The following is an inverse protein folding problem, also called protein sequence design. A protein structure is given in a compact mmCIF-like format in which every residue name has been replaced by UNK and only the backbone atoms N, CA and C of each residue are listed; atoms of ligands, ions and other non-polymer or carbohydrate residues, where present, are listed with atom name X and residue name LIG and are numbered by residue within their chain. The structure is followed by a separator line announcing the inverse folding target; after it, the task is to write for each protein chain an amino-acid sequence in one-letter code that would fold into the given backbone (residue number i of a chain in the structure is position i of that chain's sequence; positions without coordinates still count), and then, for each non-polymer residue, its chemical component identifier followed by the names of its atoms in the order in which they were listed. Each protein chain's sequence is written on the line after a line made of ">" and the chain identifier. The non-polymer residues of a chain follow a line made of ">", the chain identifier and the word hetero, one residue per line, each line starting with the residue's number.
data_IF_536078157035
#
_entry.id   IF_536078157035
#
_cell.length_a   1.000
_cell.length_b   1.000
_cell.length_c   1.000
_cell.angle_alpha   90.00
_cell.angle_beta   90.00
_cell.angle_gamma   90.00
#
_symmetry.space_group_name_H-M   'P 1'
#
loop_
_entity.id
_entity.type
_entity.pdbx_description
1 polymer ?
#
# COMPACT_ATOMS: atom_id res chain seq x y z
N UNK A 1 -69.64 42.66 -15.11
CA UNK A 1 -69.85 44.41 -16.29
C UNK A 1 -68.87 45.34 -15.25
N UNK A 2 -67.52 45.35 -15.55
CA UNK A 2 -66.89 46.83 -14.84
C UNK A 2 -65.31 46.37 -15.32
N UNK A 3 -64.83 47.23 -15.78
CA UNK A 3 -63.41 47.47 -17.45
C UNK A 3 -62.25 47.26 -16.65
N UNK A 4 -61.41 46.51 -17.19
CA UNK A 4 -60.07 46.31 -16.94
C UNK A 4 -59.49 47.52 -17.28
N UNK A 5 -58.85 48.43 -16.44
CA UNK A 5 -58.04 49.74 -16.25
C UNK A 5 -56.64 49.30 -16.50
N UNK A 6 -55.77 49.37 -17.28
CA UNK A 6 -54.35 49.32 -17.45
C UNK A 6 -53.79 50.79 -16.42
N UNK A 7 -53.06 50.07 -15.12
CA UNK A 7 -51.91 51.27 -14.55
C UNK A 7 -51.09 50.17 -13.91
N UNK A 8 -49.52 49.83 -14.40
CA UNK A 8 -48.90 49.32 -13.93
C UNK A 8 -47.38 49.17 -14.69
N UNK A 9 -46.89 50.71 -15.47
CA UNK A 9 -46.12 51.26 -15.77
C UNK A 9 -45.28 51.61 -14.52
N UNK A 10 -44.42 52.33 -14.59
CA UNK A 10 -43.47 53.30 -13.83
C UNK A 10 -42.90 51.98 -11.79
N UNK A 11 -42.17 51.24 -11.64
CA UNK A 11 -41.54 51.29 -10.68
C UNK A 11 -40.24 49.95 -10.83
N UNK A 12 -39.84 50.41 -11.98
CA UNK A 12 -38.34 49.49 -12.53
C UNK A 12 -37.88 50.77 -13.31
N UNK A 13 -36.69 51.23 -12.27
CA UNK A 13 -35.52 52.04 -13.14
C UNK A 13 -35.14 52.75 -12.67
N UNK A 14 -34.62 52.56 -10.71
CA UNK A 14 -33.32 53.12 -10.15
C UNK A 14 -32.39 52.52 -9.06
N UNK A 15 -32.02 50.96 -9.21
CA UNK A 15 -31.18 50.39 -8.10
C UNK A 15 -30.58 49.50 -8.90
N UNK A 16 -29.95 49.51 -10.19
CA UNK A 16 -28.71 49.15 -11.39
C UNK A 16 -28.03 49.88 -11.55
N UNK A 17 -27.78 51.41 -11.25
CA UNK A 17 -26.62 51.44 -11.51
C UNK A 17 -24.92 51.59 -10.98
N UNK A 18 -25.43 51.32 -9.57
CA UNK A 18 -24.32 51.18 -8.63
C UNK A 18 -23.55 49.83 -8.67
N UNK A 19 -22.96 49.26 -9.74
CA UNK A 19 -21.84 48.35 -9.79
C UNK A 19 -21.52 48.60 -11.11
N UNK A 20 -20.12 48.23 -11.15
CA UNK A 20 -19.16 48.63 -12.59
C UNK A 20 -19.67 47.40 -12.95
N UNK A 21 -20.45 47.16 -14.28
CA UNK A 21 -20.63 45.44 -14.98
C UNK A 21 -19.08 45.48 -15.05
N UNK A 22 -18.23 44.52 -14.86
CA UNK A 22 -17.06 44.56 -15.38
C UNK A 22 -17.12 43.46 -16.40
N UNK A 23 -16.51 43.74 -17.93
CA UNK A 23 -16.61 42.87 -18.99
C UNK A 23 -16.15 41.32 -17.97
N UNK A 24 -17.18 40.42 -18.13
CA UNK A 24 -16.84 39.26 -18.08
C UNK A 24 -15.28 38.39 -18.48
N UNK A 25 -15.28 38.62 -19.88
CA UNK A 25 -13.67 38.56 -20.66
C UNK A 25 -12.43 39.06 -19.96
N UNK A 26 -12.51 40.51 -19.10
CA UNK A 26 -11.12 40.78 -18.82
C UNK A 26 -10.98 40.03 -17.37
N UNK A 27 -12.31 39.75 -16.85
CA UNK A 27 -11.94 38.72 -15.97
C UNK A 27 -11.31 37.06 -16.27
N UNK A 28 -12.19 36.89 -17.10
CA UNK A 28 -11.56 35.66 -17.72
C UNK A 28 -9.96 35.74 -18.62
N UNK A 29 -9.74 37.01 -19.29
CA UNK A 29 -8.45 37.18 -19.46
C UNK A 29 -7.21 37.02 -17.87
N UNK A 30 -7.78 37.99 -17.25
CA UNK A 30 -6.72 37.97 -16.05
C UNK A 30 -7.19 36.90 -15.25
N UNK A 31 -7.79 35.82 -15.01
CA UNK A 31 -7.57 34.18 -14.48
C UNK A 31 -6.63 33.68 -15.45
N UNK A 32 -7.00 33.62 -16.46
CA UNK A 32 -6.20 32.79 -17.31
C UNK A 32 -4.87 33.18 -16.73
N UNK A 33 -4.62 34.62 -16.85
CA UNK A 33 -3.07 34.95 -17.12
C UNK A 33 -2.73 34.63 -15.65
N UNK A 34 -3.79 34.66 -14.87
CA UNK A 34 -2.90 33.99 -13.38
C UNK A 34 -3.23 32.72 -13.02
N UNK A 35 -3.66 31.90 -13.62
CA UNK A 35 -4.07 30.73 -13.29
C UNK A 35 -3.17 29.59 -14.12
N UNK A 36 -2.99 30.05 -15.02
CA UNK A 36 -2.48 29.11 -16.37
C UNK A 36 -0.77 28.69 -16.15
N UNK A 37 0.30 29.49 -15.51
CA UNK A 37 1.27 29.27 -14.78
C UNK A 37 1.36 28.33 -13.72
N UNK A 38 0.37 28.22 -12.48
CA UNK A 38 0.36 27.50 -11.89
C UNK A 38 -0.08 26.11 -12.28
N UNK A 39 -1.03 25.94 -13.24
CA UNK A 39 -1.34 24.91 -13.65
C UNK A 39 -0.22 23.80 -14.62
N UNK A 40 0.30 24.78 -15.30
CA UNK A 40 1.41 24.61 -15.90
C UNK A 40 2.40 23.75 -14.97
N UNK A 41 2.90 24.68 -13.96
CA UNK A 41 3.69 23.95 -12.78
C UNK A 41 3.26 22.86 -12.33
N UNK A 42 2.45 22.56 -12.24
CA UNK A 42 1.48 21.39 -11.31
C UNK A 42 1.50 20.10 -12.36
N UNK A 43 1.32 19.88 -13.33
CA UNK A 43 1.50 19.20 -14.40
C UNK A 43 2.91 18.86 -14.83
N UNK A 44 3.80 19.73 -14.82
CA UNK A 44 5.44 19.52 -14.61
C UNK A 44 5.80 19.07 -13.34
N UNK A 45 5.00 19.28 -12.60
CA UNK A 45 5.47 18.66 -11.29
C UNK A 45 4.99 17.27 -10.97
N UNK A 46 3.55 17.24 -11.68
CA UNK A 46 3.23 15.34 -11.84
C UNK A 46 4.25 14.47 -12.33
N UNK A 47 4.58 15.12 -13.76
CA UNK A 47 5.42 14.32 -14.59
C UNK A 47 6.86 14.16 -14.36
N UNK A 48 7.58 14.80 -13.45
CA UNK A 48 8.55 14.82 -12.51
C UNK A 48 8.08 13.41 -11.65
N UNK A 49 7.52 13.81 -10.69
CA UNK A 49 7.17 12.57 -9.84
C UNK A 49 6.11 11.47 -10.43
N UNK A 50 5.29 11.54 -11.37
CA UNK A 50 5.60 10.17 -12.29
C UNK A 50 6.43 9.28 -13.19
N UNK A 51 7.57 10.11 -13.45
CA UNK A 51 9.02 9.68 -14.24
C UNK A 51 9.53 8.96 -12.53
N UNK A 52 10.28 9.88 -11.60
CA UNK A 52 10.76 9.22 -10.43
C UNK A 52 10.14 7.96 -9.95
N UNK A 53 8.42 8.03 -9.55
CA UNK A 53 7.97 7.02 -9.06
C UNK A 53 7.69 6.00 -10.10
N UNK A 54 8.45 6.03 -11.24
CA UNK A 54 8.37 5.08 -12.31
C UNK A 54 9.63 4.60 -11.75
N UNK A 55 10.40 4.58 -11.82
CA UNK A 55 12.24 4.48 -11.35
C UNK A 55 12.58 4.19 -10.34
N UNK A 56 11.29 4.58 -8.95
CA UNK A 56 11.96 3.75 -7.73
C UNK A 56 10.65 2.34 -7.97
N UNK A 57 9.82 2.03 -8.43
CA UNK A 57 8.76 1.23 -8.92
C UNK A 57 9.88 -0.07 -9.39
N UNK A 58 10.75 0.32 -10.76
CA UNK A 58 11.36 -0.47 -11.01
C UNK A 58 12.30 -1.51 -10.41
N UNK A 59 12.91 -0.52 -9.57
CA UNK A 59 13.87 -0.55 -8.66
C UNK A 59 13.29 -2.22 -7.61
N UNK A 60 12.25 -1.38 -7.09
CA UNK A 60 11.40 -2.36 -6.27
C UNK A 60 11.09 -3.52 -6.76
N UNK A 61 10.34 -3.39 -7.83
CA UNK A 61 10.16 -5.05 -8.05
C UNK A 61 11.45 -5.19 -8.65
N UNK A 62 12.32 -5.09 -9.13
CA UNK A 62 13.70 -5.93 -9.58
C UNK A 62 13.81 -6.46 -8.22
N UNK A 63 14.21 -5.74 -7.21
CA UNK A 63 14.31 -6.39 -5.88
C UNK A 63 13.67 -7.26 -5.46
N UNK A 64 12.12 -7.19 -5.37
CA UNK A 64 11.75 -8.17 -4.81
C UNK A 64 11.50 -9.51 -6.03
N UNK A 65 11.49 -9.35 -6.54
CA UNK A 65 12.52 -10.59 -7.92
C UNK A 65 13.55 -11.28 -7.09
N UNK A 66 14.64 -10.15 -7.40
CA UNK A 66 15.60 -10.63 -6.77
C UNK A 66 15.71 -11.82 -5.39
N UNK A 67 14.69 -11.09 -4.45
CA UNK A 67 15.32 -11.60 -3.01
C UNK A 67 13.84 -12.40 -2.93
N UNK A 68 13.10 -13.28 -3.04
CA UNK A 68 12.20 -14.09 -2.73
C UNK A 68 11.61 -14.31 -1.39
N UNK A 69 12.65 -14.58 -0.39
CA UNK A 69 12.74 -15.49 1.04
C UNK A 69 12.16 -13.81 1.97
N UNK A 70 12.18 -12.51 1.41
CA UNK A 70 11.73 -11.77 2.56
C UNK A 70 10.50 -11.88 2.46
N UNK A 71 9.41 -12.19 1.73
CA UNK A 71 7.84 -12.11 1.66
C UNK A 71 7.58 -13.33 1.57
N UNK A 72 6.30 -13.67 2.25
CA UNK A 72 5.42 -14.67 1.77
C UNK A 72 5.01 -14.71 0.64
N UNK A 73 5.10 -15.99 0.08
CA UNK A 73 4.65 -16.38 -1.40
C UNK A 73 3.12 -15.07 -1.83
N UNK A 74 1.96 -15.30 -0.83
CA UNK A 74 1.01 -14.68 -1.27
C UNK A 74 0.96 -13.18 -0.91
N UNK A 75 1.57 -12.72 0.06
CA UNK A 75 2.02 -11.71 0.12
C UNK A 75 3.06 -10.60 -1.08
N UNK A 76 3.40 -11.47 -1.97
CA UNK A 76 4.43 -11.15 -2.78
C UNK A 76 4.10 -11.11 -4.06
N UNK A 77 2.74 -11.82 -4.48
CA UNK A 77 1.96 -11.85 -5.57
C UNK A 77 0.73 -11.00 -5.58
N UNK A 78 0.11 -10.27 -4.32
CA UNK A 78 -0.74 -9.08 -3.97
C UNK A 78 0.47 -8.58 -4.71
N UNK A 79 1.17 -8.07 -3.73
CA UNK A 79 2.27 -6.86 -4.26
C UNK A 79 2.72 -6.63 -5.27
N UNK A 80 2.93 -7.59 -6.14
CA UNK A 80 3.68 -8.00 -7.43
C UNK A 80 2.43 -7.38 -8.57
N UNK A 81 1.36 -7.51 -8.09
CA UNK A 81 -0.12 -6.99 -9.04
C UNK A 81 -0.50 -5.89 -8.87
N UNK A 82 -0.23 -4.95 -7.96
CA UNK A 82 -0.17 -3.44 -7.37
C UNK A 82 1.11 -3.05 -8.09
N UNK A 83 2.29 -3.42 -8.09
CA UNK A 83 3.36 -2.43 -8.67
C UNK A 83 3.13 -2.86 -9.96
N UNK A 84 2.72 -3.90 -10.83
CA UNK A 84 2.66 -4.15 -12.24
C UNK A 84 1.39 -3.22 -12.38
N UNK A 85 0.41 -3.25 -12.36
CA UNK A 85 -0.88 -2.60 -12.26
C UNK A 85 -0.67 -1.10 -13.03
N UNK A 86 -0.46 -0.98 -11.17
CA UNK A 86 0.13 0.76 -11.41
C UNK A 86 1.26 1.39 -12.07
N UNK A 87 2.40 0.56 -12.63
CA UNK A 87 3.38 1.16 -13.11
C UNK A 87 3.32 0.91 -14.78
N UNK A 88 2.62 -0.49 -15.21
CA UNK A 88 1.75 -0.47 -16.72
C UNK A 88 0.54 0.46 -17.19
N UNK A 89 -0.33 0.75 -16.18
CA UNK A 89 -1.46 1.13 -16.66
C UNK A 89 -1.86 2.20 -16.22
N UNK A 90 -1.65 2.88 -15.41
CA UNK A 90 -1.72 4.42 -14.39
C UNK A 90 -0.64 4.81 -15.10
N UNK A 91 0.35 4.83 -15.42
CA UNK A 91 1.22 5.51 -15.94
C UNK A 91 0.87 5.81 -17.18
N UNK A 92 0.38 4.44 -18.35
CA UNK A 92 0.52 5.14 -19.37
C UNK A 92 -1.08 5.64 -19.83
N UNK A 93 -1.96 5.47 -19.12
CA UNK A 93 -3.42 6.36 -18.99
C UNK A 93 -3.41 7.34 -18.73
N UNK A 94 -2.31 7.91 -17.46
CA UNK A 94 -2.17 9.30 -17.36
C UNK A 94 -1.28 10.55 -18.26
N UNK A 95 0.04 9.67 -19.08
CA UNK A 95 0.47 10.10 -19.98
C UNK A 95 -0.14 10.50 -20.95
N UNK A 96 -1.57 9.70 -21.55
CA UNK A 96 -1.86 9.89 -22.82
C UNK A 96 -2.87 11.09 -22.36
N UNK A 97 -3.53 11.03 -21.23
CA UNK A 97 -4.52 12.33 -20.95
C UNK A 97 -3.70 13.38 -20.73
N UNK A 98 -2.40 13.76 -20.12
CA UNK A 98 -1.70 14.89 -20.46
C UNK A 98 -1.20 15.59 -21.77
N UNK A 99 -1.21 14.63 -22.98
CA UNK A 99 -0.87 14.25 -23.98
C UNK A 99 -2.58 14.79 -24.96
N UNK A 100 -3.29 14.69 -24.61
CA UNK A 100 -4.54 14.55 -24.79
C UNK A 100 -4.76 16.06 -24.59
N UNK A 101 -4.95 16.90 -22.75
CA UNK A 101 -5.22 17.76 -22.51
C UNK A 101 -4.44 18.87 -23.38
N UNK A 102 -3.06 18.81 -23.33
CA UNK A 102 -2.27 19.45 -24.04
C UNK A 102 -2.00 19.91 -25.67
N UNK A 103 -2.87 18.53 -26.49
CA UNK A 103 -3.43 18.57 -27.72
C UNK A 103 -4.76 19.41 -27.49
N UNK A 104 -5.57 19.21 -27.04
CA UNK A 104 -6.84 20.24 -26.94
C UNK A 104 -5.92 21.73 -26.60
N UNK A 105 -5.56 21.80 -25.61
CA UNK A 105 -5.05 23.06 -24.95
C UNK A 105 -4.56 23.80 -26.54
N UNK A 106 -3.57 22.97 -27.07
CA UNK A 106 -2.66 23.98 -28.19
C UNK A 106 -3.89 24.30 -29.42
N UNK A 107 -4.51 23.09 -29.78
CA UNK A 107 -5.51 23.53 -30.83
C UNK A 107 -6.51 24.10 -30.85
N UNK A 108 -7.22 24.35 -29.78
CA UNK A 108 -7.85 24.91 -29.84
C UNK A 108 -8.24 26.41 -29.67
N UNK A 109 -6.92 26.36 -28.98
CA UNK A 109 -6.64 28.70 -28.69
C UNK A 109 -7.16 29.42 -27.38
N UNK A 110 -8.54 28.38 -27.61
CA UNK A 110 -9.29 29.03 -26.08
C UNK A 110 -9.61 27.60 -25.12
N UNK A 111 -9.10 28.20 -23.89
CA UNK A 111 -8.60 27.41 -22.66
C UNK A 111 -9.89 26.67 -22.16
N UNK A 112 -9.70 25.69 -21.27
CA UNK A 112 -10.58 24.42 -20.77
C UNK A 112 -11.57 24.41 -20.81
N UNK A 113 -12.60 25.78 -21.23
CA UNK A 113 -13.85 25.98 -21.73
C UNK A 113 -14.10 25.12 -22.62
N UNK A 114 -13.31 25.09 -23.56
CA UNK A 114 -13.07 23.86 -24.89
C UNK A 114 -12.89 22.59 -24.43
N UNK A 115 -12.47 22.04 -23.72
CA UNK A 115 -12.44 20.50 -23.33
C UNK A 115 -13.80 19.90 -22.66
N UNK A 116 -14.35 21.13 -22.22
CA UNK A 116 -15.79 20.85 -21.42
C UNK A 116 -16.61 20.81 -22.74
N UNK A 117 -16.57 21.57 -23.49
CA UNK A 117 -17.61 21.99 -24.91
C UNK A 117 -17.10 20.76 -25.47
N UNK A 118 -16.14 20.69 -25.90
CA UNK A 118 -15.96 19.29 -26.98
C UNK A 118 -16.17 18.04 -26.61
N UNK A 119 -15.97 18.13 -25.20
CA UNK A 119 -16.40 16.65 -24.12
C UNK A 119 -18.16 16.72 -24.47
N UNK A 120 -19.24 17.74 -24.45
CA UNK A 120 -20.24 17.93 -24.57
C UNK A 120 -21.01 17.98 -25.63
N UNK A 121 -19.91 18.14 -27.14
CA UNK A 121 -20.40 18.17 -28.66
C UNK A 121 -19.63 16.52 -29.08
N UNK A 122 -18.75 15.97 -28.41
CA UNK A 122 -18.82 14.65 -29.00
C UNK A 122 -19.90 13.93 -28.07
N UNK A 123 -20.27 12.51 -28.35
CA UNK A 123 -21.19 11.97 -27.20
C UNK A 123 -19.96 11.63 -26.34
N UNK A 124 -20.12 11.66 -24.90
CA UNK A 124 -19.01 11.84 -23.79
C UNK A 124 -18.22 10.06 -24.32
N UNK A 125 -19.13 9.19 -24.30
CA UNK A 125 -18.77 7.78 -23.99
C UNK A 125 -18.27 7.16 -25.47
N UNK A 126 -17.72 8.22 -26.76
CA UNK A 126 -16.81 7.88 -27.63
C UNK A 126 -16.07 8.35 -28.01
N UNK A 127 -15.63 9.49 -26.70
CA UNK A 127 -14.47 10.29 -26.62
C UNK A 127 -13.33 9.50 -26.31
N UNK A 128 -12.24 9.44 -26.45
CA UNK A 128 -10.80 8.98 -26.18
C UNK A 128 -10.73 9.39 -24.79
N UNK A 129 -10.90 10.27 -23.95
CA UNK A 129 -10.55 11.03 -22.79
C UNK A 129 -11.80 10.42 -21.47
N UNK A 130 -12.60 9.90 -22.40
CA UNK A 130 -13.55 9.17 -21.10
C UNK A 130 -12.85 7.77 -20.98
N UNK A 131 -12.31 6.86 -22.30
CA UNK A 131 -12.34 5.57 -21.87
C UNK A 131 -10.46 5.28 -21.12
N UNK A 132 -9.56 6.78 -21.33
CA UNK A 132 -8.69 6.49 -20.68
C UNK A 132 -9.29 6.66 -19.28
N UNK A 133 -10.03 8.03 -18.61
CA UNK A 133 -10.38 8.51 -17.67
C UNK A 133 -11.01 6.81 -16.77
N UNK A 134 -11.65 5.97 -17.78
CA UNK A 134 -12.53 4.95 -17.42
C UNK A 134 -11.08 4.14 -16.69
N UNK A 135 -10.48 3.93 -17.40
CA UNK A 135 -8.94 2.91 -17.34
C UNK A 135 -8.41 2.98 -16.11
N UNK A 136 -8.09 4.33 -15.98
CA UNK A 136 -7.76 5.42 -14.88
C UNK A 136 -8.37 4.79 -13.62
N UNK A 137 -9.71 5.62 -13.47
CA UNK A 137 -10.63 5.11 -12.26
C UNK A 137 -10.77 3.54 -11.98
N UNK A 138 -10.30 2.80 -12.65
CA UNK A 138 -10.01 1.46 -12.34
C UNK A 138 -9.08 0.90 -11.45
N UNK A 139 -7.90 1.56 -12.11
CA UNK A 139 -6.58 1.58 -11.51
C UNK A 139 -6.37 2.21 -10.39
N UNK A 140 -7.50 3.52 -10.01
CA UNK A 140 -7.13 3.56 -8.43
C UNK A 140 -8.50 3.03 -7.69
N UNK A 141 -8.97 2.21 -8.23
CA UNK A 141 -9.94 1.44 -7.61
C UNK A 141 -9.31 0.08 -6.86
N UNK A 142 -8.18 0.04 -7.92
CA UNK A 142 -7.78 -1.67 -7.52
C UNK A 142 -6.56 -1.41 -6.35
N UNK A 143 -5.80 0.06 -6.71
CA UNK A 143 -5.04 0.17 -5.32
C UNK A 143 -6.55 0.57 -4.06
N UNK A 144 -7.33 0.92 -3.80
CA UNK A 144 -8.44 0.80 -2.98
C UNK A 144 -8.27 -0.66 -2.33
N UNK A 145 -8.91 -1.18 -2.89
CA UNK A 145 -9.53 -2.62 -2.67
C UNK A 145 -7.91 -3.30 -1.61
N UNK A 146 -7.10 -3.02 -2.45
CA UNK A 146 -5.42 -3.66 -2.21
C UNK A 146 -5.64 -3.52 -0.49
N UNK A 147 -6.08 -2.86 0.08
CA UNK A 147 -5.75 -2.90 1.30
C UNK A 147 -6.57 -3.69 2.32
N UNK A 148 -7.89 -3.56 2.19
CA UNK A 148 -8.78 -4.91 2.42
C UNK A 148 -9.03 -6.05 1.96
N UNK A 149 -8.09 -6.59 1.06
CA UNK A 149 -8.08 -7.89 0.53
C UNK A 149 -6.52 -8.05 1.26
N UNK A 150 -5.64 -7.30 1.25
CA UNK A 150 -4.83 -7.65 2.26
C UNK A 150 -4.61 -7.86 3.59
N UNK A 151 -5.93 -7.13 4.09
CA UNK A 151 -6.31 -7.64 5.94
C UNK A 151 -7.09 -8.78 5.77
N UNK A 152 -7.36 -9.23 5.17
CA UNK A 152 -8.34 -10.66 4.36
C UNK A 152 -7.35 -11.50 4.99
N UNK A 153 -6.11 -11.73 4.21
CA UNK A 153 -4.95 -12.52 4.01
C UNK A 153 -4.16 -12.32 4.79
N UNK A 154 -4.31 -11.59 6.22
CA UNK A 154 -3.50 -11.50 7.50
C UNK A 154 -4.71 -12.12 8.11
N UNK A 155 -6.01 -11.91 8.34
CA UNK A 155 -6.83 -12.93 8.64
C UNK A 155 -6.37 -14.39 8.75
N UNK A 156 -6.41 -14.47 7.27
CA UNK A 156 -6.07 -16.13 7.31
C UNK A 156 -4.56 -16.61 7.51
N UNK A 157 -3.85 -15.78 7.39
CA UNK A 157 -2.49 -16.32 7.63
C UNK A 157 -2.94 -16.13 9.79
N UNK A 158 -3.38 -15.71 10.19
CA UNK A 158 -3.66 -15.58 11.52
C UNK A 158 -4.57 -16.75 11.98
N UNK A 159 -5.59 -17.46 11.01
CA UNK A 159 -6.48 -18.70 11.65
C UNK A 159 -5.88 -19.72 10.95
N UNK A 160 -5.44 -19.86 9.90
CA UNK A 160 -4.76 -21.05 9.45
C UNK A 160 -3.19 -21.71 10.17
N UNK A 161 -2.28 -20.86 11.49
CA UNK A 161 -1.17 -20.69 11.45
C UNK A 161 -0.51 -21.79 11.10
N UNK A 162 -0.77 -22.69 11.91
CA UNK A 162 -0.21 -24.15 11.62
C UNK A 162 -0.09 -24.99 10.23
N UNK A 163 -0.54 -24.60 9.10
CA UNK A 163 -1.11 -25.04 7.84
C UNK A 163 -1.01 -24.00 6.39
N UNK A 164 -0.68 -22.43 7.14
CA UNK A 164 -0.50 -22.03 6.49
C UNK A 164 0.81 -21.59 5.42
N UNK A 165 2.06 -21.82 5.70
CA UNK A 165 3.24 -22.07 4.91
C UNK A 165 3.38 -23.43 4.85
N UNK A 166 2.92 -24.02 5.25
CA UNK A 166 2.91 -25.92 5.07
C UNK A 166 2.94 -26.61 4.00
N UNK A 167 1.47 -25.77 3.57
CA UNK A 167 1.03 -25.59 2.06
C UNK A 167 0.73 -24.41 1.95
N UNK A 168 1.88 -24.19 0.50
CA UNK A 168 1.86 -22.15 -0.01
C UNK A 168 0.70 -21.77 -0.38
N UNK A 169 -0.58 -22.46 -0.51
CA UNK A 169 -2.09 -21.99 -1.11
C UNK A 169 -2.46 -20.68 -1.34
N UNK A 170 -1.46 -20.93 -2.58
CA UNK A 170 -1.23 -19.80 -2.98
C UNK A 170 -3.06 -19.74 -3.67
N UNK A 171 -3.96 -20.29 -4.16
CA UNK A 171 -5.24 -19.75 -4.37
C UNK A 171 -5.72 -18.78 -3.65
N UNK A 172 -5.17 -18.78 -2.21
CA UNK A 172 -5.62 -17.24 -1.68
C UNK A 172 -5.36 -16.18 -2.20
N UNK A 173 -4.02 -16.03 -2.57
CA UNK A 173 -3.78 -14.63 -3.53
C UNK A 173 -4.42 -14.37 -4.53
N UNK A 174 -4.32 -15.40 -5.24
CA UNK A 174 -5.18 -15.71 -6.78
C UNK A 174 -6.53 -15.30 -6.25
N UNK A 175 -7.04 -15.97 -5.25
CA UNK A 175 -8.81 -15.73 -5.57
C UNK A 175 -8.76 -14.16 -4.94
N UNK A 176 -7.92 -13.75 -3.64
CA UNK A 176 -8.01 -12.25 -3.49
C UNK A 176 -7.56 -10.95 -5.02
N UNK A 177 -6.87 -11.42 -5.26
CA UNK A 177 -6.48 -10.85 -6.65
C UNK A 177 -7.44 -10.94 -8.01
N UNK A 178 -8.56 -11.79 -7.85
CA UNK A 178 -9.69 -11.89 -8.63
C UNK A 178 -10.54 -11.21 -8.08
N UNK A 179 -11.13 -10.79 -6.89
CA UNK A 179 -12.13 -10.47 -5.88
C UNK A 179 -11.54 -8.87 -6.00
N UNK A 180 -10.07 -8.03 -6.16
CA UNK A 180 -10.06 -7.00 -6.16
C UNK A 180 -10.00 -6.60 -7.90
N UNK A 181 -9.77 -7.47 -8.88
CA UNK A 181 -10.19 -7.05 -10.12
C UNK A 181 -12.20 -7.24 -10.20
N UNK A 182 -12.41 -7.89 -10.02
CA UNK A 182 -14.03 -7.80 -10.51
C UNK A 182 -14.40 -6.48 -9.45
N UNK A 183 -14.06 -6.24 -8.30
CA UNK A 183 -14.77 -5.26 -7.07
C UNK A 183 -14.71 -3.88 -7.95
N UNK A 184 -13.25 -3.91 -8.30
CA UNK A 184 -12.91 -2.65 -9.41
C UNK A 184 -13.79 -2.12 -10.53
N UNK A 185 -13.84 -3.08 -11.24
CA UNK A 185 -14.35 -3.53 -12.39
C UNK A 185 -15.97 -3.13 -12.14
N UNK A 186 -16.98 -3.71 -10.78
CA UNK A 186 -18.23 -2.95 -10.42
C UNK A 186 -18.02 -1.67 -10.17
N UNK A 187 -16.90 -0.79 -9.06
CA UNK A 187 -17.12 0.20 -8.64
C UNK A 187 -16.64 1.37 -9.52
N UNK A 188 -15.83 1.04 -10.66
CA UNK A 188 -15.52 1.79 -11.72
C UNK A 188 -17.30 2.14 -12.45
N UNK A 189 -17.39 1.11 -12.75
CA UNK A 189 -18.93 0.80 -13.61
C UNK A 189 -20.07 1.69 -12.72
N UNK A 190 -20.29 1.42 -11.72
CA UNK A 190 -21.36 2.15 -10.48
C UNK A 190 -20.84 4.02 -10.81
N UNK A 191 -19.56 3.98 -10.69
CA UNK A 191 -19.04 5.47 -10.58
C UNK A 191 -19.04 5.94 -12.11
N UNK A 192 -19.45 5.59 -13.32
CA UNK A 192 -19.33 6.13 -14.28
C UNK A 192 -20.94 6.06 -14.83
N UNK A 193 -21.60 5.19 -14.33
CA UNK A 193 -23.09 5.06 -14.75
C UNK A 193 -24.05 6.50 -13.64
N UNK A 194 -23.30 6.23 -12.51
CA UNK A 194 -23.68 7.52 -11.60
C UNK A 194 -24.59 6.81 -10.80
N UNK A 195 -24.80 5.24 -10.38
CA UNK A 195 -25.75 4.40 -10.12
C UNK A 195 -26.24 4.54 -8.20
N UNK A 196 -24.63 5.32 -8.24
CA UNK A 196 -24.77 5.52 -6.63
C UNK A 196 -23.90 7.14 -6.28
N UNK A 197 -24.40 7.76 -5.23
CA UNK A 197 -23.72 9.45 -5.44
C UNK A 197 -21.82 8.88 -4.84
N UNK A 198 -21.56 9.85 -5.48
CA UNK A 198 -20.26 10.09 -5.44
C UNK A 198 -19.67 9.83 -3.71
N UNK A 199 -20.52 10.71 -3.15
CA UNK A 199 -20.48 10.48 -1.44
C UNK A 199 -20.15 9.17 -0.87
N UNK A 200 -21.41 8.59 -1.18
CA UNK A 200 -21.47 7.25 -0.98
C UNK A 200 -20.04 6.24 -1.22
N UNK A 201 -19.85 6.38 -2.84
CA UNK A 201 -18.73 5.61 -2.78
C UNK A 201 -17.21 5.90 -2.13
N UNK A 202 -17.12 7.47 -2.02
CA UNK A 202 -16.09 7.72 -1.03
C UNK A 202 -16.39 7.38 0.08
N UNK A 203 -17.47 7.37 0.73
CA UNK A 203 -17.75 6.88 2.04
C UNK A 203 -17.34 5.30 1.88
N UNK A 204 -17.60 4.21 1.41
CA UNK A 204 -17.39 2.96 1.19
C UNK A 204 -15.93 2.53 1.58
N UNK A 205 -15.54 3.88 0.41
CA UNK A 205 -13.88 3.35 0.16
C UNK A 205 -12.85 3.83 1.65
N UNK A 206 -13.35 4.58 2.24
CA UNK A 206 -12.57 5.41 3.26
C UNK A 206 -12.86 4.23 4.66
N UNK A 207 -14.36 3.91 5.04
CA UNK A 207 -15.17 2.90 5.81
C UNK A 207 -14.58 1.81 5.40
N UNK A 208 -13.73 1.00 4.25
CA UNK A 208 -13.46 -0.50 3.95
C UNK A 208 -11.84 -0.14 4.42
N UNK A 209 -11.27 0.75 4.02
CA UNK A 209 -9.51 1.21 4.01
C UNK A 209 -9.20 1.38 5.56
N UNK A 210 -10.32 1.99 6.38
CA UNK A 210 -9.74 2.15 7.74
C UNK A 210 -10.80 0.94 8.61
N UNK A 211 -11.25 -0.01 8.36
CA UNK A 211 -11.81 -1.08 9.05
C UNK A 211 -10.48 -2.40 8.41
N UNK A 212 -9.97 -2.09 7.46
CA UNK A 212 -8.31 -2.51 6.85
C UNK A 212 -7.60 -2.64 7.87
N UNK A 213 -7.14 -1.37 7.82
CA UNK A 213 -5.94 -1.16 9.24
C UNK A 213 -6.27 -1.85 10.57
N UNK A 214 -7.61 -1.79 10.67
CA UNK A 214 -8.23 -2.25 12.55
C UNK A 214 -7.76 -3.54 12.06
N UNK A 215 -8.33 -4.64 11.28
CA UNK A 215 -8.47 -6.00 11.47
C UNK A 215 -6.55 -6.14 10.98
N UNK A 216 -6.00 -5.66 10.38
CA UNK A 216 -4.39 -5.52 10.34
C UNK A 216 -3.55 -5.46 11.73
N UNK A 217 -4.06 -4.71 12.51
CA UNK A 217 -3.95 -4.40 14.11
C UNK A 217 -4.54 -5.54 14.74
N UNK A 218 -5.19 -5.86 14.80
CA UNK A 218 -5.89 -6.81 15.64
C UNK A 218 -5.25 -8.57 15.27
N UNK A 219 -4.99 -8.77 13.85
CA UNK A 219 -4.33 -9.91 14.14
C UNK A 219 -2.82 -9.72 14.21
N UNK A 220 -2.01 -8.97 14.00
CA UNK A 220 -0.93 -8.24 15.05
C UNK A 220 -0.55 -8.76 16.08
N UNK A 221 -1.85 -8.49 16.82
CA UNK A 221 -1.77 -8.37 18.44
C UNK A 221 -2.31 -9.95 18.99
N UNK A 222 -2.88 -10.42 17.90
CA UNK A 222 -3.57 -11.85 17.82
C UNK A 222 -2.16 -12.66 18.35
N UNK A 223 -1.36 -12.59 16.85
CA UNK A 223 -0.32 -13.29 16.51
C UNK A 223 0.72 -13.27 18.14
N UNK A 224 1.20 -11.76 18.41
CA UNK A 224 1.83 -11.42 19.51
C UNK A 224 1.25 -12.24 20.71
N UNK A 225 0.32 -12.34 20.96
CA UNK A 225 -0.68 -12.57 22.24
C UNK A 225 -0.05 -14.19 21.97
N UNK A 226 -0.33 -15.22 21.17
CA UNK A 226 -0.31 -16.49 20.86
C UNK A 226 0.81 -16.64 21.16
N UNK A 227 1.92 -15.67 20.42
CA UNK A 227 3.36 -16.08 20.52
C UNK A 227 4.24 -16.31 22.26
N UNK A 228 3.53 -14.96 22.46
CA UNK A 228 4.12 -15.00 24.15
C UNK A 228 3.23 -15.56 24.96
N UNK A 229 1.89 -16.42 24.68
CA UNK A 229 1.03 -17.27 25.58
C UNK A 229 2.46 -18.95 25.79
N UNK A 230 2.60 -18.99 24.41
CA UNK A 230 3.36 -20.22 23.83
C UNK A 230 4.59 -20.35 24.43
N UNK A 231 5.58 -19.09 24.81
CA UNK A 231 7.01 -18.44 25.89
C UNK A 231 6.69 -18.87 27.06
N UNK A 232 5.54 -18.51 27.80
CA UNK A 232 5.30 -18.61 28.76
C UNK A 232 4.88 -19.54 29.08
N UNK A 233 3.97 -20.76 28.62
CA UNK A 233 3.72 -22.26 28.32
C UNK A 233 5.32 -22.90 28.45
N UNK A 234 5.93 -23.08 27.39
CA UNK A 234 7.77 -23.14 27.71
C UNK A 234 8.45 -23.40 28.71
N UNK A 235 8.79 -22.14 29.34
CA UNK A 235 9.37 -21.20 30.64
C UNK A 235 8.55 -21.91 31.96
N UNK A 236 7.50 -22.73 31.59
CA UNK A 236 6.83 -23.24 33.20
C UNK A 236 6.65 -24.77 33.10
N UNK A 237 7.04 -24.96 31.50
CA UNK A 237 7.20 -26.49 31.14
C UNK A 237 8.67 -27.24 31.33
N UNK A 238 9.49 -26.22 31.75
CA UNK A 238 11.25 -26.53 31.71
C UNK A 238 11.71 -28.26 32.65
N UNK A 239 9.96 -28.82 33.32
CA UNK A 239 10.17 -30.24 33.80
C UNK A 239 9.78 -31.41 32.96
N UNK A 240 9.74 -31.51 31.68
CA UNK A 240 9.42 -32.23 30.70
C UNK A 240 7.93 -32.55 30.02
N UNK A 241 8.22 -33.02 29.26
CA UNK A 241 6.59 -34.04 28.50
C UNK A 241 5.50 -33.01 28.48
N UNK A 242 5.28 -32.17 27.31
CA UNK A 242 3.46 -31.68 26.69
C UNK A 242 3.71 -30.21 26.20
N UNK A 243 5.10 -29.60 25.42
CA UNK A 243 4.48 -28.39 24.77
C UNK A 243 3.83 -28.78 23.84
N UNK A 244 2.71 -28.13 24.12
CA UNK A 244 1.29 -28.12 23.26
C UNK A 244 1.35 -27.88 21.61
N UNK A 245 2.88 -27.48 21.57
CA UNK A 245 2.94 -26.52 20.06
C UNK A 245 4.61 -27.10 19.50
N UNK A 246 4.02 -27.17 18.00
CA UNK A 246 5.39 -27.80 17.62
C UNK A 246 6.73 -26.84 17.60
N UNK A 247 7.88 -27.10 17.18
CA UNK A 247 9.23 -26.19 16.65
C UNK A 247 8.36 -25.47 15.25
N UNK A 248 7.90 -26.13 14.64
CA UNK A 248 6.85 -25.18 13.50
C UNK A 248 6.40 -24.20 13.39
N UNK A 249 5.38 -24.28 14.45
CA UNK A 249 4.11 -23.55 14.66
C UNK A 249 4.70 -22.13 15.11
N UNK A 250 6.05 -22.38 16.15
CA UNK A 250 6.02 -20.83 16.84
C UNK A 250 7.29 -20.29 15.75
N UNK A 251 8.09 -20.54 14.59
CA UNK A 251 8.89 -20.29 13.79
C UNK A 251 7.60 -19.94 12.88
N UNK A 252 6.62 -20.39 12.57
CA UNK A 252 5.32 -19.65 11.68
C UNK A 252 4.79 -18.73 12.30
N UNK A 253 4.70 -18.32 13.53
CA UNK A 253 4.01 -17.31 14.31
C UNK A 253 5.03 -15.97 14.49
N UNK A 254 6.35 -16.36 14.69
CA UNK A 254 7.60 -15.62 14.93
C UNK A 254 7.47 -14.68 13.15
N UNK A 255 7.64 -15.83 12.24
CA UNK A 255 7.48 -14.93 10.93
C UNK A 255 6.31 -14.08 10.52
N UNK A 256 4.92 -14.75 11.26
CA UNK A 256 3.99 -13.64 10.74
C UNK A 256 4.14 -12.23 11.19
N UNK A 257 4.93 -12.31 12.93
CA UNK A 257 4.80 -11.01 14.02
C UNK A 257 6.05 -10.39 12.52
N UNK A 258 6.82 -10.64 12.45
CA UNK A 258 8.19 -10.25 11.19
C UNK A 258 7.46 -9.40 10.26
N UNK A 259 6.92 -10.32 9.46
CA UNK A 259 5.93 -10.00 8.27
C UNK A 259 4.27 -8.48 8.90
N UNK A 260 3.82 -9.07 9.84
CA UNK A 260 2.68 -8.20 10.04
C UNK A 260 3.54 -6.89 10.88
N UNK A 261 4.81 -6.30 11.56
CA UNK A 261 5.28 -5.29 11.58
C UNK A 261 5.51 -4.47 10.35
N UNK A 262 6.34 -5.14 9.46
CA UNK A 262 6.39 -4.31 8.16
C UNK A 262 5.14 -3.74 7.61
N UNK A 263 4.18 -4.64 7.05
CA UNK A 263 3.11 -4.78 6.84
C UNK A 263 1.94 -3.48 7.45
N UNK A 264 2.03 -3.43 8.57
CA UNK A 264 1.43 -2.01 9.63
C UNK A 264 1.83 -1.11 9.26
N UNK A 265 3.18 -0.63 8.79
CA UNK A 265 3.51 0.76 8.41
C UNK A 265 3.04 1.15 7.18
N UNK A 266 2.89 -0.22 6.03
CA UNK A 266 2.54 0.01 4.94
C UNK A 266 0.77 0.38 5.11
N UNK A 267 0.18 -0.41 5.90
CA UNK A 267 -1.46 -0.13 6.12
C UNK A 267 -1.69 1.00 6.19
N UNK A 268 -0.83 1.61 7.51
CA UNK A 268 -0.92 2.80 7.88
C UNK A 268 -0.60 4.37 7.10
N UNK A 269 0.46 4.08 6.19
CA UNK A 269 0.65 4.97 5.47
C UNK A 269 -0.49 5.11 4.54
N UNK A 270 -0.79 3.88 3.50
CA UNK A 270 -1.81 3.71 2.25
C UNK A 270 -3.04 4.46 3.22
N UNK A 271 -3.66 3.77 4.03
CA UNK A 271 -4.40 4.42 5.28
C UNK A 271 -4.77 5.95 4.95
N UNK A 272 -3.85 6.63 5.63
CA UNK A 272 -3.34 7.94 5.56
C UNK A 272 -3.78 9.19 4.15
N UNK A 273 -2.89 8.16 3.18
CA UNK A 273 -3.01 8.82 2.02
C UNK A 273 -4.53 8.53 1.59
N UNK A 274 -5.24 7.53 1.46
CA UNK A 274 -6.49 7.29 1.03
C UNK A 274 -7.40 8.62 1.64
N UNK A 275 -7.16 8.56 3.29
CA UNK A 275 -7.89 9.90 3.75
C UNK A 275 -7.65 11.02 3.50
N UNK A 276 -6.53 11.17 3.17
CA UNK A 276 -5.82 12.91 2.53
C UNK A 276 -6.50 12.63 1.04
N UNK A 277 -6.23 11.96 0.38
CA UNK A 277 -6.99 11.84 -1.23
C UNK A 277 -8.54 12.16 -0.84
N UNK A 278 -9.33 11.68 -0.27
CA UNK A 278 -10.51 11.08 -0.05
C UNK A 278 -11.24 12.78 0.21
N UNK A 279 -10.51 13.22 1.66
CA UNK A 279 -10.59 14.93 1.92
C UNK A 279 -10.85 15.52 0.56
N UNK A 280 -9.36 15.48 -0.24
CA UNK A 280 -9.51 16.14 -1.63
C UNK A 280 -10.63 16.57 -2.47
N UNK A 281 -10.66 14.86 -2.03
CA UNK A 281 -12.00 14.85 -3.49
C UNK A 281 -13.53 15.57 -2.75
N UNK A 282 -13.17 15.08 -1.48
CA UNK A 282 -14.70 15.70 -0.70
C UNK A 282 -14.69 17.32 -0.80
N UNK A 283 -13.97 18.02 -0.67
CA UNK A 283 -13.48 19.66 -0.69
C UNK A 283 -14.44 19.98 -2.51
N UNK A 284 -13.68 18.96 -3.46
CA UNK A 284 -14.32 19.18 -4.37
C UNK A 284 -15.64 19.15 -4.52
N UNK A 285 -16.35 18.17 -4.02
CA UNK A 285 -17.73 17.52 -3.79
C UNK A 285 -18.79 18.69 -3.45
N UNK A 286 -17.68 19.54 -2.76
CA UNK A 286 -18.42 20.68 -1.76
C UNK A 286 -18.16 22.18 -2.50
N UNK A 287 -17.15 22.00 -2.87
CA UNK A 287 -16.64 23.48 -3.43
C UNK A 287 -17.07 24.28 -4.78
N UNK A 288 -16.85 25.30 -4.86
CA UNK A 288 -17.55 26.42 -5.92
C UNK A 288 -17.87 26.08 -7.29
N UNK A 289 -18.88 27.02 -7.72
CA UNK A 289 -19.29 26.22 -9.80
C UNK A 289 -18.27 26.32 -10.27
N UNK A 290 -17.53 27.10 -9.84
CA UNK A 290 -16.16 27.71 -10.48
C UNK A 290 -15.49 26.61 -11.06
N UNK A 291 -14.62 26.79 -12.74
CA UNK A 291 -14.42 25.58 -13.60
C UNK A 291 -12.68 25.80 -13.07
N UNK A 292 -12.25 26.80 -12.34
CA UNK A 292 -10.61 26.78 -12.10
C UNK A 292 -10.30 26.31 -11.30
N UNK A 293 -11.12 26.38 -9.64
CA UNK A 293 -10.73 25.83 -8.46
C UNK A 293 -11.11 23.86 -8.87
N UNK A 294 -11.72 23.47 -9.72
CA UNK A 294 -12.36 22.24 -10.14
C UNK A 294 -10.97 21.81 -10.90
N UNK A 295 -10.39 22.42 -11.56
CA UNK A 295 -9.33 22.23 -12.49
C UNK A 295 -8.14 21.78 -11.16
N UNK A 296 -7.64 22.59 -10.88
CA UNK A 296 -6.62 22.82 -9.88
C UNK A 296 -6.85 21.46 -8.64
N UNK A 297 -7.80 21.21 -8.20
CA UNK A 297 -8.27 19.98 -7.40
C UNK A 297 -8.60 19.09 -7.98
N UNK A 298 -8.04 18.40 -9.19
CA UNK A 298 -8.45 17.19 -10.14
C UNK A 298 -6.65 16.72 -10.40
N UNK A 299 -5.99 18.15 -10.31
CA UNK A 299 -4.25 17.94 -10.35
C UNK A 299 -3.62 18.21 -9.19
N UNK A 300 -4.38 18.65 -8.13
CA UNK A 300 -3.83 18.22 -6.73
C UNK A 300 -4.29 16.91 -6.18
N UNK A 301 -5.51 16.40 -6.50
CA UNK A 301 -5.69 14.93 -6.34
C UNK A 301 -4.88 14.01 -7.16
N UNK A 302 -4.43 13.94 -8.64
CA UNK A 302 -3.65 13.41 -9.25
C UNK A 302 -2.35 13.05 -8.39
N UNK A 303 -1.36 14.77 -7.99
CA UNK A 303 -0.29 14.55 -7.98
C UNK A 303 -0.28 14.09 -6.65
N UNK A 304 -1.08 13.91 -5.95
CA UNK A 304 -1.40 13.32 -4.74
C UNK A 304 -1.13 11.62 -4.83
N UNK A 305 -2.10 11.03 -5.40
CA UNK A 305 -1.93 9.63 -5.93
C UNK A 305 -0.41 9.20 -6.43
N UNK A 306 0.26 10.26 -6.93
CA UNK A 306 1.55 9.84 -7.63
C UNK A 306 2.52 9.64 -6.38
N UNK A 307 2.68 10.64 -5.41
CA UNK A 307 3.63 11.00 -4.43
C UNK A 307 2.95 10.06 -3.07
N UNK A 308 1.83 9.67 -3.00
CA UNK A 308 1.39 8.26 -2.38
C UNK A 308 2.06 7.05 -2.56
N UNK A 309 2.28 6.92 -4.30
CA UNK A 309 2.18 5.53 -4.76
C UNK A 309 3.50 5.79 -4.14
N UNK A 310 4.60 6.76 -5.05
CA UNK A 310 5.91 6.95 -4.62
C UNK A 310 6.54 6.61 -3.60
N UNK A 311 5.72 7.19 -2.23
CA UNK A 311 6.12 7.28 -1.16
C UNK A 311 5.80 5.97 -0.18
N UNK A 312 5.27 4.51 -0.75
CA UNK A 312 4.92 3.46 0.06
C UNK A 312 5.41 2.70 -1.00
N UNK A 313 6.28 2.87 -2.32
CA UNK A 313 7.15 2.11 -3.07
C UNK A 313 8.53 2.36 -2.03
N UNK A 314 8.47 3.63 -1.47
CA UNK A 314 10.00 4.01 -1.23
C UNK A 314 9.97 3.32 0.27
N UNK A 315 9.22 3.05 1.02
CA UNK A 315 8.75 2.27 2.09
C UNK A 315 9.01 0.82 2.03
N UNK A 316 8.55 0.53 0.94
CA UNK A 316 8.79 -1.03 0.45
C UNK A 316 10.62 -1.29 0.45
N UNK A 317 10.87 -0.44 -0.66
CA UNK A 317 12.20 0.25 -0.46
C UNK A 317 13.32 -0.53 0.44
N UNK A 318 13.07 1.08 1.53
CA UNK A 318 13.44 1.07 2.34
C UNK A 318 13.86 -0.19 3.36
N UNK A 319 12.60 -1.21 3.44
CA UNK A 319 12.41 -2.45 4.62
C UNK A 319 12.94 -3.22 4.24
N UNK A 320 12.58 -3.63 2.66
CA UNK A 320 13.30 -4.24 2.18
C UNK A 320 14.73 -4.72 2.02
N UNK A 321 15.36 -3.28 1.66
CA UNK A 321 17.02 -2.99 1.47
C UNK A 321 17.52 -3.14 3.18
N UNK A 322 16.65 -3.00 4.17
CA UNK A 322 17.59 -3.16 5.27
C UNK A 322 17.37 -4.86 5.78
N UNK A 323 16.66 -5.33 5.36
CA UNK A 323 16.36 -7.31 6.01
C UNK A 323 17.57 -7.46 5.13
N UNK A 324 17.39 -7.11 3.77
CA UNK A 324 18.85 -7.61 2.94
C UNK A 324 20.20 -7.79 3.41
N UNK A 325 20.43 -6.48 4.03
CA UNK A 325 21.37 -6.21 4.64
C UNK A 325 21.78 -6.60 6.11
N UNK A 326 20.63 -7.10 6.86
CA UNK A 326 20.35 -7.68 8.32
C UNK A 326 21.12 -8.90 7.79
N UNK A 327 20.33 -9.47 6.80
CA UNK A 327 20.08 -11.31 6.45
C UNK A 327 22.10 -11.63 5.74
N UNK A 328 22.19 -10.46 4.82
CA UNK A 328 23.90 -10.65 4.42
C UNK A 328 24.88 -10.43 5.24
N UNK A 329 24.52 -9.38 6.41
CA UNK A 329 25.55 -9.11 6.98
C UNK A 329 25.55 -10.31 8.51
N UNK A 330 24.81 -11.12 8.97
CA UNK A 330 24.32 -12.15 9.34
C UNK A 330 25.08 -13.47 8.79
N UNK A 331 25.12 -13.69 7.69
CA UNK A 331 26.11 -14.69 6.92
C UNK A 331 27.58 -14.03 6.70
N UNK A 332 27.93 -12.96 6.62
CA UNK A 332 28.95 -12.51 6.67
C UNK A 332 29.69 -13.17 8.00
N UNK A 333 29.02 -12.42 8.95
CA UNK A 333 29.71 -12.49 10.30
C UNK A 333 29.77 -14.03 11.16
N UNK A 334 28.88 -15.01 10.61
CA UNK A 334 28.82 -16.48 10.49
C UNK A 334 29.82 -16.99 10.24
N UNK A 335 29.85 -16.58 8.81
CA UNK A 335 31.10 -17.52 8.16
C UNK A 335 32.51 -17.21 8.62
N UNK A 336 32.77 -15.65 9.09
CA UNK A 336 33.90 -14.98 9.64
C UNK A 336 34.05 -15.78 11.04
N UNK A 337 33.16 -16.44 11.82
CA UNK A 337 33.45 -16.96 13.51
C UNK A 337 33.66 -18.48 12.67
N UNK A 338 33.16 -18.76 12.22
CA UNK A 338 33.57 -20.71 11.53
C UNK A 338 34.85 -20.91 11.19
N UNK A 339 35.39 -19.74 10.50
CA UNK A 339 36.68 -19.98 10.16
C UNK A 339 37.86 -19.32 10.93
N UNK A 340 37.59 -18.49 11.92
CA UNK A 340 38.58 -18.24 13.00
C UNK A 340 37.82 -19.40 14.11
N UNK A 341 37.19 -20.18 13.95
CA UNK A 341 36.99 -21.47 14.95
C UNK A 341 37.66 -22.54 14.02
N UNK A 342 37.58 -22.72 13.00
CA UNK A 342 38.52 -23.83 12.05
C UNK A 342 40.16 -23.22 11.92
N UNK A 343 40.53 -21.96 11.93
CA UNK A 343 41.85 -21.93 12.30
C UNK A 343 42.46 -22.34 13.65
N UNK A 344 41.68 -22.01 14.22
CA UNK A 344 41.74 -22.45 15.83
C UNK A 344 42.27 -23.53 16.60
N UNK A 345 41.44 -24.70 15.60
CA UNK A 345 41.47 -25.86 15.62
C UNK A 345 42.18 -26.75 15.08
N UNK A 346 43.40 -26.19 14.55
CA UNK A 346 44.67 -26.61 13.96
C UNK A 346 45.68 -26.19 14.39
N UNK A 347 45.52 -25.62 15.25
CA UNK A 347 47.13 -25.82 16.23
C UNK A 347 47.19 -26.47 17.45
N UNK A 348 48.05 -27.34 17.34
CA UNK A 348 48.58 -27.56 18.70
C UNK A 348 47.83 -27.35 20.11
N UNK A 349 47.06 -28.09 20.96
CA UNK A 349 47.15 -27.56 21.94
C UNK A 349 48.03 -27.86 23.60
N UNK A 350 48.57 -26.75 23.52
CA UNK A 350 49.43 -26.98 24.99
C UNK A 350 48.34 -26.09 25.99
N UNK A 351 48.37 -26.96 26.88
CA UNK A 351 47.52 -26.44 28.36
C UNK A 351 48.48 -25.02 28.55
N UNK A 352 47.91 -23.83 29.03
CA UNK A 352 48.60 -23.11 29.53
C UNK A 352 47.86 -21.95 29.99
N UNK A 353 47.35 -21.65 31.68
CA UNK A 353 47.08 -20.65 31.73
C UNK A 353 45.98 -19.56 31.78
N UNK A 354 44.70 -19.94 32.34
CA UNK A 354 44.15 -18.51 33.23
C UNK A 354 44.37 -17.08 32.96
N UNK A 355 43.36 -16.36 32.26
CA UNK A 355 43.34 -15.45 31.76
C UNK A 355 41.42 -14.89 32.07
N UNK A 356 41.11 -14.75 33.27
CA UNK A 356 39.95 -14.78 33.76
C UNK A 356 38.85 -13.39 32.98
N UNK A 357 39.15 -13.07 31.94
CA UNK A 357 38.12 -12.02 31.29
C UNK A 357 36.97 -13.11 30.72
N UNK A 358 35.76 -13.58 31.05
CA UNK A 358 34.68 -13.82 30.14
C UNK A 358 33.78 -13.25 29.75
N UNK A 359 34.04 -12.75 28.36
CA UNK A 359 33.32 -12.04 27.67
C UNK A 359 31.58 -12.44 28.18
N UNK A 360 30.95 -11.23 28.20
CA UNK A 360 29.37 -11.45 28.95
C UNK A 360 29.14 -12.94 27.54
N UNK A 361 27.99 -13.79 27.52
CA UNK A 361 27.61 -14.37 26.77
C UNK A 361 26.65 -13.49 25.84
N UNK A 362 26.66 -13.74 24.21
CA UNK A 362 25.87 -12.80 23.43
C UNK A 362 24.35 -12.66 24.10
N UNK A 363 23.58 -11.84 24.54
CA UNK A 363 22.19 -12.00 24.46
C UNK A 363 21.70 -12.00 23.61
N UNK A 364 21.06 -13.25 23.39
CA UNK A 364 19.90 -13.65 22.25
C UNK A 364 18.50 -12.97 22.69
N UNK A 365 18.46 -12.49 21.78
CA UNK A 365 16.83 -11.66 22.03
C UNK A 365 16.10 -12.52 21.46
N UNK A 366 14.64 -12.38 21.14
CA UNK A 366 13.56 -13.34 20.65
C UNK A 366 13.10 -11.72 19.42
N UNK A 367 12.01 -12.34 18.83
CA UNK A 367 11.19 -11.48 17.76
C UNK A 367 10.58 -10.57 18.42
N UNK A 368 10.26 -10.44 19.87
CA UNK A 368 10.07 -9.67 20.93
C UNK A 368 11.05 -8.87 21.26
N UNK A 369 11.82 -8.98 21.37
CA UNK A 369 12.87 -8.45 21.79
C UNK A 369 13.29 -8.35 23.48
N UNK A 370 12.49 -9.51 23.65
CA UNK A 370 12.90 -10.00 25.20
C UNK A 370 13.73 -10.86 25.15
N UNK A 371 14.76 -10.45 25.67
CA UNK A 371 16.49 -11.75 26.02
C UNK A 371 15.87 -12.87 26.58
N UNK A 372 16.69 -13.78 25.80
CA UNK A 372 16.73 -15.52 26.00
C UNK A 372 17.29 -15.95 26.94
N UNK A 373 17.08 -16.79 28.19
CA UNK A 373 17.57 -17.08 28.85
C UNK A 373 19.22 -17.74 28.45
N UNK A 374 19.75 -17.70 28.01
CA UNK A 374 21.21 -18.01 27.33
C UNK A 374 21.21 -19.58 28.66
N UNK A 375 20.92 -20.99 27.99
CA UNK A 375 21.12 -22.49 28.34
C UNK A 375 22.28 -22.87 27.27
N UNK A 376 23.25 -22.81 27.87
CA UNK A 376 24.46 -23.28 27.58
C UNK A 376 24.03 -24.31 25.63
N UNK A 377 25.08 -23.30 24.52
CA UNK A 377 24.94 -23.47 23.51
C UNK A 377 24.70 -25.34 23.48
N UNK A 378 25.55 -26.28 23.90
CA UNK A 378 25.17 -27.73 23.73
C UNK A 378 23.62 -28.37 23.94
N UNK A 379 23.06 -27.67 25.10
CA UNK A 379 21.42 -27.50 25.33
C UNK A 379 20.80 -27.69 24.35
N UNK A 380 20.82 -26.46 24.03
CA UNK A 380 19.77 -26.01 22.70
C UNK A 380 20.04 -26.72 21.44
N UNK A 381 21.34 -27.14 21.27
CA UNK A 381 21.41 -27.80 20.00
C UNK A 381 21.35 -29.27 20.01
N UNK A 382 21.38 -29.91 21.09
CA UNK A 382 21.21 -31.31 21.50
C UNK A 382 19.71 -31.53 21.52
N UNK A 383 18.92 -30.63 22.18
CA UNK A 383 17.44 -30.52 22.23
C UNK A 383 16.92 -30.56 20.28
N UNK A 384 17.55 -29.36 20.18
CA UNK A 384 17.16 -29.35 18.10
C UNK A 384 17.33 -30.41 17.80
N UNK A 385 18.49 -31.16 17.50
CA UNK A 385 19.01 -32.59 16.99
C UNK A 385 18.17 -33.44 17.14
N UNK A 386 17.93 -33.86 19.02
CA UNK A 386 17.24 -35.11 19.13
C UNK A 386 15.42 -34.90 18.32
N UNK A 387 14.57 -33.96 18.86
CA UNK A 387 13.63 -33.30 18.58
C UNK A 387 13.57 -33.72 16.86
N UNK A 388 14.57 -33.44 15.95
CA UNK A 388 14.79 -33.67 14.59
C UNK A 388 14.91 -35.37 14.17
N UNK A 389 15.84 -35.65 14.87
CA UNK A 389 16.09 -37.28 15.03
C UNK A 389 14.72 -37.80 15.28
N UNK A 390 13.92 -37.44 16.23
CA UNK A 390 12.65 -37.76 17.04
C UNK A 390 11.22 -38.22 15.80
N UNK A 391 11.49 -36.62 14.83
CA UNK A 391 10.79 -36.82 13.66
C UNK A 391 10.78 -37.51 12.23
N UNK A 392 12.53 -37.71 12.32
CA UNK A 392 13.13 -38.89 11.43
C UNK A 392 12.14 -39.91 11.97
N UNK A 393 12.42 -40.55 12.89
CA UNK A 393 12.14 -41.69 13.57
C UNK A 393 10.92 -42.25 13.44
N UNK A 394 10.13 -41.22 13.57
CA UNK A 394 8.58 -41.35 13.65
C UNK A 394 7.58 -41.80 12.52
N UNK A 395 7.12 -42.89 12.26
CA UNK A 395 6.67 -43.49 10.65
C UNK A 395 5.56 -42.45 10.27
N UNK A 396 6.02 -41.96 9.48
CA UNK A 396 4.80 -41.80 8.30
C UNK A 396 3.47 -42.10 8.17
N UNK A 397 2.41 -41.42 8.74
CA UNK A 397 1.10 -41.87 9.14
C UNK A 397 0.41 -42.48 7.14
N UNK A 398 0.04 -43.47 7.38
CA UNK A 398 -0.33 -44.19 6.24
C UNK A 398 -1.49 -43.07 5.62
N UNK A 399 -1.34 -42.84 4.41
CA UNK A 399 -2.59 -42.05 3.49
C UNK A 399 -3.43 -43.11 3.52
N UNK A 400 -4.50 -42.52 4.43
CA UNK A 400 -6.04 -42.94 4.06
C UNK A 400 -6.69 -42.70 3.01
#
# INVERSE_FOLDING_TARGET
>A
MTEYGNTTDDLDNDCTSRFPIIPVDRIAEELKSIHLPYFTALVILEVIVLVLGVLIKLIAIFIFFKHPAVLHVNWRRIAANILLQYLLFHLVTRLIEIGLMCYYFFKCGEGINTITVAANALNLKESPFYWTNTIRIYFIMVGAFTLPASAIERICATVLVSDYEANTRSFISTLLIVVINITSIAYTAIYQNGWWSKQVLLATIVVGNMGAVIVAIYCDRQNIRFYSRNLQQNNRQQGGAGSKYSLSERYQCAENIRIAKILRKLFVLAAVFVMILAGVFALRLIGSENIVPKCLNYEIFDLGIGIAAGAISLLVLRDMCFLWFNDNGSQVICCGKERKSLEHSSGVVHPSSQDGRRMPPPQLHNVLGVPLLYQSPKAETEVYFGQLEQMWQTPKPNKV
#
